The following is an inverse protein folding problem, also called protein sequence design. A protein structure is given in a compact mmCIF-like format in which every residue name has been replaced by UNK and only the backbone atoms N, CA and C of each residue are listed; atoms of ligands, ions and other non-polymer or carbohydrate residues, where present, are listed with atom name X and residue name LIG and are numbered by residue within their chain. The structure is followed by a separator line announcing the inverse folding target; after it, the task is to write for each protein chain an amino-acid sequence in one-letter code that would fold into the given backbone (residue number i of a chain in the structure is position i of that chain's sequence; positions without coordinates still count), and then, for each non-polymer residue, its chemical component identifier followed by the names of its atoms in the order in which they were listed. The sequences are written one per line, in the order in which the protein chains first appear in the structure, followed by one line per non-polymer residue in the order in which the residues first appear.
data_IF_503852300672
#
_entry.id   IF_503852300672
#
_cell.length_a   1.000
_cell.length_b   1.000
_cell.length_c   1.000
_cell.angle_alpha   90.00
_cell.angle_beta   90.00
_cell.angle_gamma   90.00
#
_symmetry.space_group_name_H-M   'P 1'
#
loop_
_entity.id
_entity.type
_entity.pdbx_description
1 polymer ?
#
# COMPACT_ATOMS: atom_id res chain seq x y z
N UNK A 1 1.13 18.87 0.66
CA UNK A 1 1.83 19.61 1.10
C UNK A 1 2.54 19.48 2.52
N UNK A 2 1.56 19.22 3.45
CA UNK A 2 2.69 18.57 4.58
C UNK A 2 4.12 18.10 4.14
N UNK A 3 3.58 16.90 3.52
CA UNK A 3 4.92 15.93 3.27
C UNK A 3 5.81 16.49 2.56
N UNK A 4 5.44 17.57 1.86
CA UNK A 4 6.83 17.88 0.86
C UNK A 4 7.45 19.06 1.85
N UNK A 5 6.97 19.49 2.85
CA UNK A 5 7.26 20.26 3.64
C UNK A 5 8.63 19.71 4.15
N UNK A 6 8.80 18.74 5.08
CA UNK A 6 8.93 17.64 5.85
C UNK A 6 10.21 17.47 4.92
N UNK A 7 9.50 17.04 3.82
CA UNK A 7 10.46 16.55 2.56
C UNK A 7 12.13 17.47 2.53
N UNK A 8 11.83 18.84 2.00
CA UNK A 8 12.39 20.27 1.89
C UNK A 8 13.26 20.11 3.11
N UNK A 9 12.97 19.77 4.67
CA UNK A 9 13.43 19.90 5.81
C UNK A 9 14.78 18.83 5.93
N UNK A 10 14.35 17.87 5.51
CA UNK A 10 15.09 16.26 5.71
C UNK A 10 16.26 16.86 4.39
N UNK A 11 16.32 17.20 3.15
CA UNK A 11 17.08 17.42 2.32
C UNK A 11 17.68 18.53 3.33
N UNK A 12 17.74 19.85 3.25
CA UNK A 12 18.21 20.32 4.31
C UNK A 12 19.11 20.56 5.84
N UNK A 13 18.96 19.27 6.24
CA UNK A 13 19.13 18.82 7.01
C UNK A 13 20.65 17.97 6.59
N UNK A 14 20.45 16.87 5.73
CA UNK A 14 21.07 16.24 4.72
C UNK A 14 22.70 17.01 4.08
N UNK A 15 21.72 17.89 3.06
CA UNK A 15 22.42 18.63 2.13
C UNK A 15 23.73 19.81 2.49
N UNK A 16 23.93 20.07 4.05
CA UNK A 16 25.02 21.05 4.48
C UNK A 16 26.29 21.00 4.02
N UNK A 17 26.89 19.75 3.35
CA UNK A 17 28.25 19.48 2.96
C UNK A 17 27.82 20.03 1.32
N UNK A 18 28.62 20.78 0.88
CA UNK A 18 28.68 21.39 -0.50
C UNK A 18 28.79 20.02 -1.80
N UNK A 19 29.36 18.84 -1.46
CA UNK A 19 29.69 17.34 -1.86
C UNK A 19 29.56 16.22 -0.92
N UNK A 20 28.24 16.26 -0.68
CA UNK A 20 27.91 15.12 -0.12
C UNK A 20 27.83 13.97 -1.19
N UNK A 21 28.50 13.14 -1.57
CA UNK A 21 27.55 11.96 -2.32
C UNK A 21 26.65 11.11 -2.09
N UNK A 22 26.01 10.72 -0.82
CA UNK A 22 25.43 10.11 -0.27
C UNK A 22 24.06 10.92 -0.01
N UNK A 23 24.13 11.90 -0.32
CA UNK A 23 22.79 13.08 0.02
C UNK A 23 21.54 12.27 -0.40
N UNK A 24 21.16 11.78 -1.37
CA UNK A 24 20.18 11.30 -2.02
C UNK A 24 20.11 9.97 -2.12
N UNK A 25 20.77 9.07 -1.66
CA UNK A 25 21.05 7.67 -1.13
C UNK A 25 20.44 7.85 0.58
N UNK A 26 20.91 8.37 1.63
CA UNK A 26 19.95 8.49 2.48
C UNK A 26 18.99 9.29 2.67
N UNK A 27 18.84 10.16 1.83
CA UNK A 27 17.33 10.47 1.55
C UNK A 27 16.29 9.66 1.20
N UNK A 28 16.55 8.76 0.12
CA UNK A 28 15.99 7.50 -0.26
C UNK A 28 15.81 6.90 1.10
N UNK A 29 17.20 6.02 1.38
CA UNK A 29 17.33 5.37 2.31
C UNK A 29 16.18 5.57 4.09
N UNK A 30 16.17 6.97 4.10
CA UNK A 30 15.05 7.53 5.15
C UNK A 30 13.66 7.21 4.93
N UNK A 31 13.29 7.90 3.72
CA UNK A 31 11.88 7.80 2.91
C UNK A 31 11.79 6.38 3.05
N UNK A 32 12.26 5.17 2.37
CA UNK A 32 12.03 3.96 2.31
C UNK A 32 11.69 3.38 3.30
N UNK A 33 12.13 3.53 4.21
CA UNK A 33 12.15 3.08 5.64
C UNK A 33 10.46 3.57 6.38
N UNK A 34 9.77 4.02 5.84
CA UNK A 34 8.71 4.51 6.24
C UNK A 34 7.51 2.87 6.96
N UNK A 35 7.74 2.61 7.47
CA UNK A 35 7.07 1.09 7.45
C UNK A 35 5.42 1.12 7.89
N UNK A 36 4.81 2.65 7.96
CA UNK A 36 3.49 2.39 8.82
C UNK A 36 2.68 3.27 7.37
N UNK A 37 2.29 2.76 5.99
CA UNK A 37 1.63 4.00 4.82
C UNK A 37 0.11 2.44 4.54
N UNK A 38 -0.74 3.47 4.70
CA UNK A 38 -1.58 2.50 4.46
C UNK A 38 -1.91 1.93 2.40
N UNK A 39 -1.03 2.52 1.64
CA UNK A 39 -0.54 2.02 0.49
C UNK A 39 0.52 0.76 0.56
N UNK A 40 1.11 0.70 1.70
CA UNK A 40 2.57 -0.52 2.13
C UNK A 40 1.47 -2.02 2.43
N UNK A 41 0.23 -1.54 2.99
CA UNK A 41 -0.59 -2.66 3.44
C UNK A 41 -1.02 -3.65 2.11
N UNK A 42 -1.95 -2.85 1.51
CA UNK A 42 -2.36 -3.78 0.32
C UNK A 42 -1.26 -4.62 -0.51
N UNK A 43 -0.17 -4.65 -0.81
CA UNK A 43 0.89 -5.16 -1.04
C UNK A 43 1.56 -6.51 -0.04
N UNK A 44 1.28 -6.20 1.36
CA UNK A 44 1.66 -6.67 2.30
C UNK A 44 0.57 -7.67 2.60
N UNK A 45 -0.57 -7.42 2.60
CA UNK A 45 -2.06 -8.13 2.76
C UNK A 45 -1.73 -9.08 1.26
N UNK A 46 -1.37 -8.94 0.66
CA UNK A 46 -1.87 -9.84 -0.68
C UNK A 46 -0.09 -10.57 -0.67
N UNK A 47 0.55 -10.69 -0.05
CA UNK A 47 1.55 -11.30 0.42
C UNK A 47 1.43 -12.41 1.13
N UNK A 48 0.88 -12.08 2.66
CA UNK A 48 0.14 -13.04 3.39
C UNK A 48 -1.05 -13.78 2.63
N UNK A 49 -1.75 -13.13 1.93
CA UNK A 49 -2.48 -13.98 1.11
C UNK A 49 -2.19 -14.93 0.20
N UNK A 50 -1.15 -14.89 -0.20
CA UNK A 50 0.12 -15.57 -0.96
C UNK A 50 0.70 -16.73 -0.69
N UNK A 51 0.67 -16.33 1.11
CA UNK A 51 1.52 -17.03 1.65
C UNK A 51 0.63 -18.31 2.65
N UNK A 52 -0.77 -17.97 2.48
CA UNK A 52 -2.09 -18.50 3.19
C UNK A 52 -2.39 -19.46 2.36
N UNK A 53 -1.76 -19.77 0.41
CA UNK A 53 -2.10 -20.86 -0.11
C UNK A 53 -1.84 -21.51 -0.17
N UNK A 54 -2.13 -23.50 0.19
CA UNK A 54 -2.00 -24.48 0.89
C UNK A 54 -1.28 -24.85 -0.29
N UNK A 55 -2.05 -25.14 -1.99
CA UNK A 55 -1.60 -25.53 -2.65
C UNK A 55 -1.12 -24.63 -4.21
N UNK A 56 -0.08 -23.77 -4.03
CA UNK A 56 0.10 -22.93 -4.91
C UNK A 56 0.68 -23.35 -6.65
N UNK A 57 0.85 -24.48 -6.94
CA UNK A 57 0.73 -24.68 -8.41
C UNK A 57 -0.65 -25.31 -8.51
N UNK A 58 -1.25 -26.16 -7.58
CA UNK A 58 -2.69 -26.35 -7.95
C UNK A 58 -3.53 -24.89 -7.99
N UNK A 59 -3.91 -24.19 -7.22
CA UNK A 59 -4.01 -22.87 -7.46
C UNK A 59 -3.91 -22.46 -9.09
N UNK A 60 -2.81 -22.06 -9.11
CA UNK A 60 -2.10 -21.52 -10.72
C UNK A 60 -2.05 -22.37 -11.28
N UNK A 61 -2.44 -23.44 -11.56
CA UNK A 61 -3.51 -24.08 -12.75
C UNK A 61 -4.57 -23.99 -12.89
N UNK A 62 -5.53 -23.33 -11.95
CA UNK A 62 -6.89 -23.07 -12.35
C UNK A 62 -6.92 -21.79 -12.95
N UNK A 63 -8.64 -21.68 -13.71
CA UNK A 63 -8.72 -20.13 -14.44
C UNK A 63 -9.02 -19.02 -13.62
N UNK A 64 -8.54 -18.01 -13.76
CA UNK A 64 -8.59 -16.88 -13.25
C UNK A 64 -9.95 -16.43 -12.35
N UNK A 65 -11.08 -17.15 -12.92
CA UNK A 65 -12.38 -17.45 -12.08
C UNK A 65 -12.71 -18.30 -11.11
N UNK A 66 -12.28 -20.05 -11.61
CA UNK A 66 -11.98 -20.95 -10.75
C UNK A 66 -10.87 -20.36 -9.38
N UNK A 67 -9.80 -19.63 -9.60
CA UNK A 67 -9.31 -18.99 -8.62
C UNK A 67 -9.88 -18.25 -7.86
N UNK A 68 -10.51 -17.18 -8.29
CA UNK A 68 -11.57 -16.47 -7.41
C UNK A 68 -12.44 -17.32 -7.03
N UNK A 69 -13.08 -17.63 -7.26
CA UNK A 69 -14.11 -18.42 -6.54
C UNK A 69 -13.97 -19.84 -5.67
N UNK A 70 -13.04 -20.08 -5.97
CA UNK A 70 -12.08 -20.68 -4.79
C UNK A 70 -11.55 -19.83 -2.99
N UNK A 71 -11.22 -18.24 -3.83
CA UNK A 71 -10.79 -17.80 -2.65
C UNK A 71 -11.85 -17.36 -1.85
N UNK A 72 -13.52 -16.81 -2.92
CA UNK A 72 -14.18 -16.39 -2.21
C UNK A 72 -15.18 -17.56 -1.24
N UNK A 73 -15.08 -18.60 -2.06
CA UNK A 73 -16.10 -19.57 -1.05
C UNK A 73 -15.39 -20.64 -0.24
N UNK A 74 -14.21 -21.09 -0.25
CA UNK A 74 -13.27 -21.43 0.89
C UNK A 74 -13.16 -21.39 2.26
N UNK A 75 -13.45 -22.24 2.99
CA UNK A 75 -13.62 -21.97 4.81
C UNK A 75 -11.69 -21.98 5.18
N UNK A 76 -11.03 -21.80 4.17
CA UNK A 76 -9.42 -22.40 4.35
C UNK A 76 -8.70 -20.65 4.72
N UNK A 77 -7.38 -20.31 5.50
CA UNK A 77 -6.78 -19.56 5.70
C UNK A 77 -7.20 -18.78 4.06
N UNK A 78 -6.55 -18.94 3.33
CA UNK A 78 -6.31 -18.07 1.63
C UNK A 78 -8.11 -17.64 1.87
N UNK A 79 -8.67 -18.25 1.95
CA UNK A 79 -10.40 -17.78 1.66
C UNK A 79 -10.62 -16.35 2.52
N UNK A 80 -10.62 -17.25 4.04
CA UNK A 80 -10.55 -15.83 4.87
C UNK A 80 -9.93 -15.01 4.87
N UNK A 81 -8.23 -14.76 4.22
CA UNK A 81 -7.97 -13.36 3.98
C UNK A 81 -8.17 -12.79 3.03
N UNK A 82 -8.76 -13.24 2.10
CA UNK A 82 -8.96 -12.85 0.81
C UNK A 82 -10.66 -12.08 1.23
N UNK A 83 -11.77 -13.04 1.85
CA UNK A 83 -12.64 -12.03 2.02
C UNK A 83 -11.96 -10.66 2.86
N UNK A 84 -11.42 -10.54 4.16
CA UNK A 84 -10.83 -9.69 4.84
C UNK A 84 -10.32 -8.69 4.32
N UNK A 85 -9.79 -9.02 3.12
CA UNK A 85 -8.45 -8.02 1.87
C UNK A 85 -9.64 -6.94 1.47
N UNK A 86 -10.77 -8.05 0.39
CA UNK A 86 -12.07 -7.31 0.08
C UNK A 86 -12.79 -6.77 0.53
N UNK A 87 -12.96 -6.82 1.85
CA UNK A 87 -14.15 -5.93 2.99
C UNK A 87 -13.10 -4.26 3.25
N UNK A 88 -12.00 -4.78 3.21
CA UNK A 88 -11.06 -3.67 3.50
C UNK A 88 -10.85 -2.68 2.31
N UNK A 89 -9.84 -3.56 1.23
CA UNK A 89 -9.53 -2.83 0.34
C UNK A 89 -10.23 -3.24 -0.43
N UNK A 90 -11.45 -3.51 -1.08
CA UNK A 90 -12.15 -4.03 -2.26
C UNK A 90 -12.84 -2.92 -2.92
N UNK A 91 -12.71 -1.40 -2.42
CA UNK A 91 -12.91 -0.11 -3.20
C UNK A 91 -12.45 0.71 -3.99
N UNK A 92 -10.78 -0.31 -3.42
CA UNK A 92 -9.67 0.28 -4.44
C UNK A 92 -9.64 0.11 -6.22
N UNK A 93 -8.72 0.00 -6.68
CA UNK A 93 -8.60 -1.41 -8.16
C UNK A 93 -7.47 -0.21 -8.68
N UNK A 94 -7.10 -1.39 -9.68
CA UNK A 94 -6.15 -0.36 -10.84
C UNK A 94 -6.82 0.65 -11.80
N UNK A 95 -6.33 1.77 -11.70
CA UNK A 95 -6.65 2.84 -11.89
C UNK A 95 -7.46 4.00 -11.32
N UNK A 96 -7.44 3.65 -9.77
CA UNK A 96 -8.25 4.02 -9.03
C UNK A 96 -9.16 5.51 -8.94
N UNK A 97 -8.50 6.24 -9.79
CA UNK A 97 -9.21 7.76 -10.09
C UNK A 97 -9.79 7.54 -11.41
N UNK A 98 -9.58 6.35 -11.95
CA UNK A 98 -10.92 6.74 -13.34
C UNK A 98 -12.10 5.70 -12.81
N UNK A 99 -13.57 7.03 -13.41
CA UNK A 99 -14.45 6.61 -12.82
C UNK A 99 -15.07 5.24 -13.60
N UNK A 100 -14.05 5.08 -14.71
CA UNK A 100 -14.80 3.83 -15.65
C UNK A 100 -14.56 2.66 -15.17
N UNK A 101 -13.42 2.89 -14.57
CA UNK A 101 -12.51 1.56 -13.86
C UNK A 101 -13.40 0.62 -12.77
N UNK A 102 -13.59 -0.06 -12.29
CA UNK A 102 -14.34 -1.45 -11.51
C UNK A 102 -13.42 -1.59 -10.47
N UNK A 103 -13.53 -1.05 -9.06
CA UNK A 103 -13.17 -1.54 -7.81
C UNK A 103 -13.01 -3.23 -7.56
N UNK A 104 -12.11 -3.49 -7.28
CA UNK A 104 -11.83 -4.89 -6.58
C UNK A 104 -13.11 -5.70 -6.04
N UNK A 105 -13.88 -5.11 -5.45
CA UNK A 105 -15.05 -5.54 -4.85
C UNK A 105 -16.33 -6.17 -5.94
N UNK A 106 -15.99 -5.65 -7.14
CA UNK A 106 -17.47 -5.71 -8.57
C UNK A 106 -15.92 -6.30 -9.49
N UNK A 107 -14.64 -6.35 -9.63
CA UNK A 107 -14.11 -7.29 -10.37
C UNK A 107 -12.31 -7.74 -9.37
N UNK A 108 -12.24 -8.51 -9.02
CA UNK A 108 -11.19 -9.07 -8.54
C UNK A 108 -10.06 -9.62 -9.30
N UNK A 109 -10.42 -9.98 -10.68
CA UNK A 109 -9.50 -11.05 -11.62
C UNK A 109 -8.13 -10.55 -11.90
N UNK A 110 -8.19 -9.01 -11.55
CA UNK A 110 -6.56 -8.39 -11.62
C UNK A 110 -6.10 -8.58 -10.82
N UNK A 111 -6.49 -8.90 -9.42
CA UNK A 111 -5.95 -9.43 -8.06
C UNK A 111 -5.38 -10.88 -8.39
N UNK A 112 -6.41 -11.78 -8.82
CA UNK A 112 -6.30 -13.05 -8.90
C UNK A 112 -5.08 -12.86 -9.61
N UNK A 113 -5.00 -12.03 -10.88
CA UNK A 113 -3.72 -12.66 -11.77
C UNK A 113 -2.73 -11.91 -10.91
N UNK A 114 -2.74 -10.90 -10.43
CA UNK A 114 -1.54 -10.74 -9.12
C UNK A 114 -0.52 -11.35 -8.03
N UNK A 115 -1.87 -12.13 -8.12
CA UNK A 115 -1.58 -12.86 -6.77
C UNK A 115 -1.08 -14.50 -7.71
N UNK A 116 -1.33 -14.82 -8.66
CA UNK A 116 -0.77 -15.93 -9.37
C UNK A 116 0.54 -15.22 -9.71
N UNK A 117 1.04 -14.18 -10.17
CA UNK A 117 2.30 -13.83 -10.82
C UNK A 117 3.15 -13.77 -9.12
N UNK A 118 2.41 -13.42 -8.24
CA UNK A 118 3.53 -13.32 -6.79
C UNK A 118 3.65 -14.96 -6.31
N UNK A 119 2.99 -16.04 -6.73
CA UNK A 119 2.93 -17.03 -6.62
C UNK A 119 4.20 -17.67 -7.69
N UNK A 120 4.25 -16.96 -8.70
CA UNK A 120 5.93 -17.68 -9.64
C UNK A 120 6.92 -17.35 -9.38
N UNK A 121 7.20 -15.84 -8.61
CA UNK A 121 8.54 -15.51 -8.24
C UNK A 121 8.60 -16.25 -7.06
N UNK A 122 10.31 -15.94 -7.02
CA UNK A 122 10.54 -16.80 -5.62
C UNK A 122 10.59 -15.68 -4.39
N UNK A 123 9.99 -15.81 -3.56
CA UNK A 123 9.48 -15.56 -2.61
C UNK A 123 10.57 -14.30 -1.68
N UNK A 124 11.58 -15.12 -1.89
CA UNK A 124 12.83 -13.96 -1.67
C UNK A 124 12.74 -12.49 -2.51
N UNK A 125 12.06 -12.57 -3.61
CA UNK A 125 12.23 -11.71 -4.21
C UNK A 125 11.36 -9.84 -3.29
N UNK A 126 10.50 -10.43 -3.00
CA UNK A 126 9.65 -9.39 -2.11
C UNK A 126 10.04 -9.18 -0.61
N UNK A 127 11.45 -8.59 -0.31
CA UNK A 127 11.67 -8.47 1.02
C UNK A 127 10.77 -7.32 1.82
N UNK A 128 9.91 -7.72 2.91
CA UNK A 128 9.41 -6.99 3.79
C UNK A 128 10.45 -6.29 4.29
N UNK A 129 10.04 -4.71 3.99
CA UNK A 129 10.84 -3.79 4.45
C UNK A 129 10.73 -4.28 6.38
N UNK A 130 12.03 -4.58 7.07
CA UNK A 130 12.11 -4.84 8.20
C UNK A 130 11.18 -3.27 8.82
N UNK A 131 10.75 -3.88 10.17
CA UNK A 131 10.76 -2.49 10.85
C UNK A 131 11.66 -2.20 11.73
N UNK A 132 12.78 -1.09 10.90
CA UNK A 132 13.89 -0.74 11.38
C UNK A 132 13.30 0.58 12.59
N UNK A 133 13.92 0.30 13.26
CA UNK A 133 13.83 1.64 14.47
C UNK A 133 14.25 2.96 13.77
N UNK A 134 13.90 4.04 14.25
CA UNK A 134 14.14 5.06 13.33
C UNK A 134 15.39 5.62 14.02
N UNK A 135 15.83 5.08 15.17
CA UNK A 135 16.68 5.62 15.90
C UNK A 135 18.20 4.31 15.22
N UNK A 136 18.47 3.53 14.77
CA UNK A 136 18.95 2.41 14.24
C UNK A 136 19.16 3.11 12.66
N UNK A 137 18.18 3.89 12.23
CA UNK A 137 18.44 4.08 10.13
C UNK A 137 18.80 5.13 10.52
N UNK A 138 18.85 6.20 11.38
CA UNK A 138 19.81 7.79 11.55
C UNK A 138 20.83 7.26 11.95
N UNK A 139 21.28 6.33 12.52
CA UNK A 139 22.77 5.54 12.80
C UNK A 139 23.54 5.27 11.77
N UNK A 140 22.82 4.80 11.11
CA UNK A 140 23.40 4.09 9.96
C UNK A 140 23.27 4.66 7.68
N UNK A 141 23.23 6.33 8.63
CA UNK A 141 23.47 7.09 7.82
C UNK A 141 24.67 7.47 6.95
N UNK A 142 25.19 7.65 5.84
CA UNK A 142 26.29 7.47 5.62
C UNK A 142 26.68 8.93 5.08
N UNK A 143 25.57 10.10 5.55
CA UNK A 143 26.23 11.46 5.34
C UNK A 143 26.63 11.98 7.40
N UNK A 144 27.69 12.53 7.33
CA UNK A 144 28.36 13.03 8.77
C UNK A 144 27.34 14.42 9.16
N UNK A 145 26.45 13.89 10.06
CA UNK A 145 25.71 14.83 11.13
C UNK A 145 26.25 14.97 12.38
N UNK A 146 26.04 16.74 12.98
CA UNK A 146 26.17 17.26 14.26
C UNK A 146 25.31 16.38 15.32
N UNK A 147 25.88 16.20 16.30
CA UNK A 147 25.13 15.92 17.42
C UNK A 147 23.40 16.16 17.51
N UNK A 148 23.35 17.78 17.20
CA UNK A 148 22.20 18.85 17.00
C UNK A 148 21.34 18.50 16.01
N UNK A 149 21.92 18.23 14.88
CA UNK A 149 21.33 17.64 13.72
C UNK A 149 21.04 16.28 13.86
N UNK A 150 21.51 15.05 14.33
CA UNK A 150 21.17 14.13 14.08
C UNK A 150 19.85 13.70 15.15
N UNK A 151 20.24 14.44 16.35
CA UNK A 151 19.13 14.70 17.57
C UNK A 151 17.07 15.32 16.66
N UNK A 152 17.93 15.86 16.23
CA UNK A 152 16.31 16.66 15.28
C UNK A 152 15.90 16.16 14.20
N UNK A 153 16.82 15.55 13.31
CA UNK A 153 16.72 14.47 12.59
C UNK A 153 15.99 12.88 13.50
N UNK A 154 16.12 12.77 14.46
CA UNK A 154 15.59 11.76 14.70
C UNK A 154 14.37 11.97 15.49
N UNK A 155 13.88 12.95 16.22
CA UNK A 155 13.09 13.30 17.33
C UNK A 155 12.14 14.03 16.46
N UNK A 156 12.19 14.89 15.54
CA UNK A 156 11.61 15.65 15.20
C UNK A 156 11.10 15.66 13.00
N UNK A 157 11.89 15.70 13.01
CA UNK A 157 11.40 15.95 11.28
C UNK A 157 11.14 14.75 10.61
N UNK A 158 12.14 13.47 10.96
CA UNK A 158 12.08 11.97 10.49
C UNK A 158 10.87 11.60 10.74
N UNK A 159 10.05 11.58 12.10
CA UNK A 159 8.37 11.85 12.47
C UNK A 159 7.64 11.92 12.04
N UNK A 160 7.85 13.08 11.89
CA UNK A 160 6.95 14.17 11.20
C UNK A 160 6.85 13.78 9.38
N UNK A 161 7.66 13.93 9.18
CA UNK A 161 7.62 13.53 7.45
C UNK A 161 7.30 12.15 7.11
N UNK A 162 7.52 10.93 7.63
CA UNK A 162 6.64 9.82 7.93
C UNK A 162 5.05 10.43 8.08
N UNK A 163 4.90 10.72 9.02
CA UNK A 163 3.71 11.17 9.67
C UNK A 163 3.10 11.27 8.43
N UNK A 164 3.58 12.72 8.03
CA UNK A 164 3.03 13.32 6.93
C UNK A 164 2.47 12.55 5.65
N UNK A 165 3.56 11.52 5.51
CA UNK A 165 3.46 10.51 4.21
C UNK A 165 2.11 9.75 4.50
N UNK A 166 1.84 9.50 6.14
CA UNK A 166 0.94 8.27 6.33
C UNK A 166 -0.64 9.10 5.95
N UNK A 167 -0.67 10.29 6.40
CA UNK A 167 -1.72 11.25 6.42
C UNK A 167 -1.84 11.04 4.53
N UNK A 168 -1.21 11.48 3.77
CA UNK A 168 -1.40 11.46 2.66
C UNK A 168 -2.47 10.53 2.00
N UNK A 169 -1.39 9.08 2.27
CA UNK A 169 -1.67 8.22 1.90
C UNK A 169 -3.38 7.74 2.48
N UNK A 170 -3.36 8.20 3.76
CA UNK A 170 -5.07 8.36 3.96
C UNK A 170 -6.16 8.64 3.68
N UNK A 171 -5.39 9.87 3.26
CA UNK A 171 -6.64 10.93 2.45
C UNK A 171 -6.92 10.52 1.20
N UNK A 172 -5.66 9.99 0.42
CA UNK A 172 -6.22 9.11 -0.73
C UNK A 172 -6.78 8.17 -1.05
N UNK A 173 -6.42 6.85 0.11
CA UNK A 173 -7.69 5.85 0.76
C UNK A 173 -9.34 6.38 0.52
N UNK A 174 -9.45 7.27 1.82
CA UNK A 174 -10.75 7.81 2.15
C UNK A 174 -11.44 8.48 0.70
N UNK A 175 -10.98 9.21 0.15
CA UNK A 175 -11.22 9.64 -1.25
C UNK A 175 -11.51 8.84 -2.23
N UNK A 176 -10.94 7.76 -2.30
CA UNK A 176 -11.56 6.23 -3.38
C UNK A 176 -12.24 5.77 -2.34
N UNK A 177 -12.27 5.93 -1.13
CA UNK A 177 -14.00 4.75 -0.46
C UNK A 177 -15.03 5.90 -0.52
N UNK A 178 -14.65 7.02 -0.79
CA UNK A 178 -16.08 8.52 -0.70
C UNK A 178 -16.62 8.03 -2.03
N UNK A 179 -15.59 8.40 -3.01
CA UNK A 179 -16.00 8.29 -4.69
C UNK A 179 -16.54 6.52 -4.83
N UNK A 180 -16.24 5.56 -4.33
CA UNK A 180 -17.43 4.21 -4.66
C UNK A 180 -18.57 4.24 -3.94
N UNK A 181 -18.45 4.85 -2.57
CA UNK A 181 -19.86 5.23 -1.75
C UNK A 181 -21.07 5.93 -3.07
N UNK A 182 -19.99 6.90 -3.61
CA UNK A 182 -21.44 7.60 -4.77
C UNK A 182 -21.49 7.05 -6.07
N UNK A 183 -20.86 5.71 -6.41
CA UNK A 183 -21.38 4.89 -7.37
C UNK A 183 -22.46 4.29 -6.99
N UNK A 184 -22.10 3.46 -5.59
CA UNK A 184 -22.91 2.70 -4.92
C UNK A 184 -24.44 3.61 -5.18
N UNK A 185 -24.53 4.83 -4.61
CA UNK A 185 -25.47 5.51 -4.50
C UNK A 185 -26.24 6.04 -5.94
N UNK A 186 -25.90 6.21 -6.53
CA UNK A 186 -26.01 6.47 -8.27
C UNK A 186 -26.93 5.07 -8.59
N UNK A 187 -26.30 3.76 -8.54
CA UNK A 187 -26.89 2.60 -9.16
C UNK A 187 -27.71 2.33 -7.94
N UNK A 188 -27.95 2.39 -7.23
CA UNK A 188 -29.15 2.68 -5.81
C UNK A 188 -30.73 2.93 -6.12
N UNK A 189 -30.27 4.57 -6.95
CA UNK A 189 -31.05 5.33 -7.25
C UNK A 189 -31.66 5.33 -8.46
N UNK A 190 -30.93 4.52 -9.89
CA UNK A 190 -31.30 4.29 -11.20
C UNK A 190 -32.14 3.00 -10.93
N UNK A 191 -31.74 1.94 -10.10
CA UNK A 191 -32.46 0.64 -9.52
C UNK A 191 -34.45 1.07 -9.16
N UNK A 192 -33.89 2.42 -8.29
CA UNK A 192 -35.30 2.69 -7.32
C UNK A 192 -36.61 3.17 -8.84
N UNK A 193 -35.73 4.33 -10.01
CA UNK A 193 -36.38 4.53 -10.66
C UNK A 193 -36.96 3.53 -11.74
N UNK A 194 -36.21 2.67 -12.33
CA UNK A 194 -36.88 1.30 -13.05
C UNK A 194 -38.18 0.33 -12.50
N UNK A 195 -38.22 0.79 -10.90
CA UNK A 195 -39.18 -0.18 -10.43
C UNK A 195 -40.20 0.56 -10.02
N UNK A 196 -40.55 1.40 -10.44
CA UNK A 196 -41.92 2.47 -10.47
C UNK A 196 -42.81 1.94 -12.02
N UNK A 197 -43.69 0.93 -11.68
CA UNK A 197 -44.72 0.74 -12.60
C UNK A 197 -46.06 2.00 -12.48
N UNK A 198 -45.82 2.40 -14.02
CA UNK A 198 -47.25 3.65 -13.79
C UNK A 198 -48.68 2.28 -13.28
#
# INVERSE_FOLDING_TARGET
MASSLYNHYLMKILSKEKNNPHLYNDFAYLMSSCGQLVSADVPSALRQLAQAIENPQEFRALSDEKALEYLKHNSNQSGQQFRAFIAEHGHRGYKEFEPLCKPWKYNAIPLIQSLKTMLTGDASTYKTTEKVSVTKIVDSLKTPLSFQRKFLLKQIVLPLARRAVAMRESTKSAMIYGWDLSRLRDTRNRLSYVRLPE
#
